data_IF_636172125237
#
_entry.id   IF_636172125237
#
_cell.length_a   1.000
_cell.length_b   1.000
_cell.length_c   1.000
_cell.angle_alpha   90.00
_cell.angle_beta   90.00
_cell.angle_gamma   90.00
#
_symmetry.space_group_name_H-M   'P 1'
#
loop_
_entity.id
_entity.type
_entity.pdbx_description
1 polymer ?
#
# COMPACT_ATOMS: atom_id res chain seq x y z
N UNK A 1 -2.75 -87.57 9.80
CA UNK A 1 -2.17 -86.39 9.62
C UNK A 1 -2.56 -85.37 9.98
N UNK A 2 -2.09 -85.07 11.21
CA UNK A 2 -2.60 -84.44 12.74
C UNK A 2 -1.44 -82.75 12.74
N UNK A 3 -2.12 -81.66 12.12
CA UNK A 3 -1.49 -80.48 12.33
C UNK A 3 -1.85 -80.15 13.57
N UNK A 4 -0.97 -79.57 14.25
CA UNK A 4 -0.68 -78.79 15.73
C UNK A 4 -0.38 -77.62 15.39
N UNK A 5 -1.60 -76.64 15.51
CA UNK A 5 -1.72 -75.08 15.13
C UNK A 5 -0.79 -75.08 16.71
N UNK A 6 0.00 -74.49 16.58
CA UNK A 6 1.42 -73.47 17.88
C UNK A 6 0.49 -72.03 17.87
N UNK A 7 -0.25 -71.52 18.68
CA UNK A 7 -0.87 -70.32 19.34
C UNK A 7 0.27 -69.63 19.82
N UNK A 8 0.87 -68.18 19.35
CA UNK A 8 1.93 -67.45 20.06
C UNK A 8 1.50 -66.41 19.98
N UNK A 9 1.43 -66.37 21.54
CA UNK A 9 0.78 -64.56 22.30
C UNK A 9 1.85 -63.87 22.05
N UNK A 10 1.41 -62.49 21.69
CA UNK A 10 2.34 -61.50 21.69
C UNK A 10 2.74 -60.73 22.86
N UNK A 11 4.10 -61.06 23.56
CA UNK A 11 4.38 -59.91 24.89
C UNK A 11 4.17 -58.17 24.02
N UNK A 12 3.33 -58.17 25.70
CA UNK A 12 2.83 -56.49 25.27
C UNK A 12 4.26 -56.03 25.63
N UNK A 13 5.25 -55.22 25.22
CA UNK A 13 5.51 -54.42 25.65
C UNK A 13 5.37 -52.99 25.82
N UNK A 14 5.20 -52.37 26.88
CA UNK A 14 4.43 -51.70 27.65
C UNK A 14 5.81 -50.06 26.83
N UNK A 15 5.35 -49.55 25.83
CA UNK A 15 6.47 -48.26 25.58
C UNK A 15 5.99 -47.11 26.36
N UNK A 16 6.67 -46.58 27.17
CA UNK A 16 6.92 -45.33 27.98
C UNK A 16 7.04 -44.77 26.95
N UNK A 17 5.75 -43.78 26.61
CA UNK A 17 5.97 -42.68 25.60
C UNK A 17 6.39 -41.53 26.91
N UNK A 18 7.81 -41.05 26.52
CA UNK A 18 8.64 -40.14 26.91
C UNK A 18 7.95 -38.76 25.93
N UNK A 19 6.81 -38.04 26.60
CA UNK A 19 6.58 -36.81 25.93
C UNK A 19 7.84 -35.66 25.82
N UNK A 20 8.57 -36.29 24.83
CA UNK A 20 9.33 -35.05 24.47
C UNK A 20 8.58 -33.75 23.97
N UNK A 21 8.46 -32.82 24.65
CA UNK A 21 7.81 -31.50 24.52
C UNK A 21 8.85 -30.78 23.15
N UNK A 22 8.37 -31.29 22.20
CA UNK A 22 8.61 -30.48 20.91
C UNK A 22 7.64 -29.40 21.12
N UNK A 23 8.63 -28.46 21.08
CA UNK A 23 7.89 -27.52 20.45
C UNK A 23 7.71 -26.92 19.26
N UNK A 24 6.35 -27.24 18.98
CA UNK A 24 5.81 -26.95 17.85
C UNK A 24 6.79 -25.83 16.41
N UNK A 25 7.51 -26.28 16.01
CA UNK A 25 8.07 -25.57 14.96
C UNK A 25 7.14 -24.65 13.76
N UNK A 26 7.80 -22.71 13.45
CA UNK A 26 6.28 -22.34 12.60
C UNK A 26 6.73 -23.02 11.47
N UNK A 27 5.79 -23.13 10.95
CA UNK A 27 6.36 -23.52 9.27
C UNK A 27 6.75 -22.83 8.65
N UNK A 28 7.71 -22.75 7.57
CA UNK A 28 8.51 -21.68 6.53
C UNK A 28 7.76 -20.84 6.27
N UNK A 29 7.57 -19.83 5.64
CA UNK A 29 7.49 -18.94 4.63
C UNK A 29 6.78 -19.87 3.31
N UNK A 30 5.85 -20.38 2.88
CA UNK A 30 5.50 -20.36 1.84
C UNK A 30 6.01 -20.36 0.55
N UNK A 31 6.19 -21.14 -0.39
CA UNK A 31 6.69 -20.41 -1.80
C UNK A 31 6.06 -19.42 -2.60
N UNK A 32 4.45 -18.82 -2.45
CA UNK A 32 4.03 -18.08 -3.04
C UNK A 32 4.13 -16.60 -1.81
N UNK A 33 4.47 -16.30 -0.65
CA UNK A 33 4.86 -15.26 0.26
C UNK A 33 6.46 -14.84 -0.03
N UNK A 34 7.22 -16.17 -0.50
CA UNK A 34 8.47 -15.77 -1.06
C UNK A 34 8.70 -14.98 -1.93
N UNK A 35 8.33 -15.54 -3.37
CA UNK A 35 7.91 -14.91 -4.34
C UNK A 35 7.42 -13.36 -4.38
N UNK A 36 6.52 -13.61 -3.66
CA UNK A 36 5.70 -12.06 -3.65
C UNK A 36 6.91 -10.93 -3.02
N UNK A 37 7.66 -11.39 -1.64
CA UNK A 37 8.31 -10.32 -1.02
C UNK A 37 9.73 -10.25 -2.14
N UNK A 38 9.59 -11.51 -3.24
CA UNK A 38 11.29 -10.66 -3.74
C UNK A 38 10.52 -10.33 -5.04
N UNK A 39 9.38 -10.29 -5.58
CA UNK A 39 8.56 -9.58 -6.96
C UNK A 39 8.38 -7.70 -6.50
N UNK A 40 7.78 -7.80 -5.53
CA UNK A 40 7.48 -6.30 -4.40
C UNK A 40 8.87 -5.21 -4.17
N UNK A 41 10.27 -6.64 -3.79
CA UNK A 41 11.30 -6.41 -3.33
C UNK A 41 11.09 -5.37 -2.21
N UNK A 42 9.73 -6.36 -1.03
CA UNK A 42 10.20 -5.67 -0.13
C UNK A 42 11.13 -5.55 0.87
N UNK A 43 11.17 -4.76 1.92
CA UNK A 43 12.98 -4.34 2.61
C UNK A 43 12.05 -4.78 4.04
N UNK A 44 13.79 -5.60 4.80
CA UNK A 44 13.36 -5.96 6.10
C UNK A 44 13.86 -5.14 6.86
N UNK A 45 13.61 -4.99 7.91
CA UNK A 45 13.79 -3.71 8.91
C UNK A 45 15.32 -3.88 9.18
N UNK A 46 16.10 -3.29 9.45
CA UNK A 46 17.56 -2.69 9.95
C UNK A 46 17.75 -3.88 11.07
N UNK A 47 16.91 -3.97 12.48
CA UNK A 47 17.24 -4.69 13.65
C UNK A 47 16.56 -5.79 13.77
N UNK A 48 16.54 -6.59 14.17
CA UNK A 48 15.81 -8.03 14.27
C UNK A 48 15.20 -7.69 15.59
N UNK A 49 13.79 -8.10 16.16
CA UNK A 49 13.43 -7.30 16.97
C UNK A 49 13.78 -7.97 18.25
N UNK A 50 14.20 -9.36 18.45
CA UNK A 50 15.26 -10.06 19.55
C UNK A 50 16.24 -9.09 19.90
N UNK A 51 17.43 -8.26 19.02
CA UNK A 51 17.92 -6.96 19.17
C UNK A 51 17.78 -5.98 20.16
N UNK A 52 16.61 -5.65 20.04
CA UNK A 52 15.54 -4.75 20.36
C UNK A 52 15.68 -4.23 21.84
N UNK A 53 16.26 -3.27 22.55
CA UNK A 53 16.29 -3.03 23.87
C UNK A 53 14.53 -3.44 24.46
N UNK A 54 14.35 -4.25 25.69
CA UNK A 54 12.83 -4.73 25.79
C UNK A 54 11.87 -5.60 25.54
N UNK A 55 12.89 -6.25 24.36
CA UNK A 55 11.98 -7.47 23.17
C UNK A 55 11.66 -8.63 24.45
N UNK A 56 10.24 -8.95 24.65
CA UNK A 56 9.70 -10.77 25.01
C UNK A 56 9.20 -11.36 23.99
N UNK A 57 9.25 -12.17 23.73
CA UNK A 57 8.54 -13.48 22.86
C UNK A 57 7.06 -12.77 23.27
N UNK A 58 6.50 -12.91 22.18
CA UNK A 58 5.02 -12.71 22.16
C UNK A 58 3.66 -13.62 22.51
N UNK A 59 3.23 -13.01 23.35
CA UNK A 59 2.04 -14.26 24.04
C UNK A 59 0.80 -14.50 23.08
N UNK A 60 0.48 -13.18 22.88
CA UNK A 60 -1.13 -13.31 22.06
C UNK A 60 -0.61 -12.26 21.27
N UNK A 61 -1.51 -12.54 20.11
CA UNK A 61 -1.93 -11.52 18.84
C UNK A 61 -3.49 -11.51 18.78
N UNK A 62 -3.90 -9.95 18.68
CA UNK A 62 -5.57 -9.62 18.28
C UNK A 62 -5.11 -9.71 16.92
N UNK A 63 -6.46 -10.31 16.22
CA UNK A 63 -6.26 -10.47 14.74
C UNK A 63 -7.76 -9.59 14.09
N UNK A 64 -8.28 -8.34 13.37
CA UNK A 64 -8.92 -7.84 13.24
C UNK A 64 -9.43 -8.32 11.59
N UNK A 65 -10.37 -8.42 11.23
CA UNK A 65 -11.10 -8.76 10.41
C UNK A 65 -10.90 -10.07 9.16
N UNK A 66 -10.57 -11.15 10.07
CA UNK A 66 -10.22 -12.52 9.70
C UNK A 66 -11.71 -13.65 10.21
N UNK A 67 -11.56 -14.20 9.42
CA UNK A 67 -12.42 -15.79 9.34
C UNK A 67 -11.39 -16.81 10.43
N UNK A 68 -12.38 -18.04 10.98
CA UNK A 68 -11.91 -19.34 11.69
C UNK A 68 -11.20 -19.67 10.93
N UNK A 69 -11.04 -19.81 9.89
CA UNK A 69 -9.87 -20.13 8.34
C UNK A 69 -8.55 -19.38 8.69
N UNK A 70 -8.72 -18.48 8.49
CA UNK A 70 -7.81 -17.57 8.24
C UNK A 70 -6.76 -17.57 9.50
N UNK A 71 -7.98 -17.63 10.74
CA UNK A 71 -7.19 -17.81 12.57
C UNK A 71 -6.50 -19.06 12.55
N UNK A 72 -6.58 -20.51 12.12
CA UNK A 72 -6.18 -21.43 11.94
C UNK A 72 -4.56 -21.48 10.90
N UNK A 73 -4.62 -20.40 9.53
CA UNK A 73 -3.45 -20.13 8.89
C UNK A 73 -2.38 -18.93 9.49
N UNK A 74 -3.31 -18.46 10.68
CA UNK A 74 -2.17 -17.48 10.91
C UNK A 74 -1.69 -18.61 11.93
N UNK A 75 -2.09 -19.28 12.87
CA UNK A 75 -2.19 -19.73 14.17
C UNK A 75 -0.37 -20.97 13.55
N UNK A 76 -0.72 -21.34 12.52
CA UNK A 76 0.50 -22.33 12.17
C UNK A 76 1.66 -21.31 12.08
N UNK A 77 1.39 -20.30 11.66
CA UNK A 77 3.02 -19.60 11.37
C UNK A 77 3.71 -19.17 12.83
N UNK A 78 2.93 -19.38 13.97
CA UNK A 78 2.92 -18.93 15.00
C UNK A 78 2.71 -19.94 16.22
N UNK A 79 3.05 -20.97 16.28
CA UNK A 79 2.20 -21.83 16.93
C UNK A 79 2.19 -21.49 18.52
N UNK A 80 3.48 -21.39 19.00
CA UNK A 80 3.58 -20.42 20.78
C UNK A 80 2.50 -19.56 21.26
N UNK A 81 1.80 -18.79 20.00
CA UNK A 81 1.35 -17.37 20.43
C UNK A 81 0.17 -17.78 20.65
N UNK A 82 -1.11 -16.92 20.83
CA UNK A 82 -2.46 -17.11 20.99
C UNK A 82 -2.59 -16.32 20.05
N UNK A 83 -3.56 -16.50 18.76
CA UNK A 83 -3.75 -15.87 17.77
C UNK A 83 -5.62 -15.63 18.42
N UNK A 84 -5.91 -14.44 18.62
CA UNK A 84 -7.43 -14.13 19.16
C UNK A 84 -7.92 -13.43 17.53
N UNK A 85 -8.92 -13.95 16.97
CA UNK A 85 -9.62 -13.03 16.14
C UNK A 85 -10.79 -12.28 16.88
N UNK A 86 -11.06 -11.08 16.99
CA UNK A 86 -11.99 -10.32 17.08
C UNK A 86 -13.09 -10.06 15.96
N UNK A 87 -14.45 -10.39 16.42
CA UNK A 87 -15.22 -9.82 15.35
C UNK A 87 -15.25 -8.82 15.03
N UNK A 88 -15.49 -7.77 15.93
CA UNK A 88 -15.68 -6.66 16.09
C UNK A 88 -15.20 -5.64 16.79
N UNK A 89 -15.12 -4.24 16.89
CA UNK A 89 -14.11 -3.55 17.65
C UNK A 89 -14.21 -3.94 18.81
N UNK A 90 -15.63 -3.55 19.58
CA UNK A 90 -15.69 -3.40 20.70
C UNK A 90 -15.03 -5.11 21.28
N UNK A 91 -14.88 -5.98 20.93
CA UNK A 91 -14.15 -7.43 21.36
C UNK A 91 -12.30 -7.18 21.08
N UNK A 92 -12.25 -6.66 19.93
CA UNK A 92 -10.58 -5.92 19.94
C UNK A 92 -10.11 -4.99 20.68
N UNK A 93 -11.17 -4.23 21.63
CA UNK A 93 -10.65 -3.33 22.19
C UNK A 93 -10.45 -3.84 24.00
N UNK A 94 -11.23 -5.69 24.25
CA UNK A 94 -11.59 -5.67 25.08
C UNK A 94 -10.10 -6.89 24.96
N UNK A 95 -9.93 -7.52 24.06
CA UNK A 95 -8.77 -8.50 23.64
C UNK A 95 -7.30 -8.29 23.75
N UNK A 96 -7.15 -6.71 23.33
CA UNK A 96 -6.12 -5.89 23.58
C UNK A 96 -5.53 -5.57 24.76
N UNK A 97 -6.06 -5.70 25.87
CA UNK A 97 -5.38 -5.18 27.00
C UNK A 97 -4.50 -5.81 27.53
N UNK A 98 -4.33 -7.40 27.04
CA UNK A 98 -3.13 -8.33 27.36
C UNK A 98 -2.05 -8.57 26.39
N UNK A 99 -2.61 -7.59 24.94
CA UNK A 99 -1.68 -8.57 24.09
C UNK A 99 -0.55 -7.62 23.64
N UNK A 100 0.25 -8.73 23.09
CA UNK A 100 1.54 -7.74 22.47
C UNK A 100 1.29 -7.43 20.94
N UNK A 101 0.45 -7.88 20.37
CA UNK A 101 0.50 -7.32 19.04
C UNK A 101 -1.00 -6.64 18.55
N UNK A 102 -1.09 -6.06 17.39
CA UNK A 102 -2.28 -6.10 16.39
C UNK A 102 -2.35 -6.54 15.28
N UNK A 103 -2.82 -7.21 14.39
CA UNK A 103 -3.10 -7.00 13.21
C UNK A 103 -4.57 -6.68 12.51
N UNK A 104 -4.19 -5.97 11.58
CA UNK A 104 -5.48 -5.62 11.17
C UNK A 104 -5.90 -4.04 11.16
N UNK A 105 -5.44 -3.85 12.50
CA UNK A 105 -5.84 -2.71 12.34
C UNK A 105 -5.15 -1.48 13.37
N UNK A 106 -4.94 0.02 13.14
CA UNK A 106 -4.29 0.78 13.94
C UNK A 106 -5.02 2.02 13.90
N UNK A 107 -5.37 1.90 15.36
CA UNK A 107 -6.30 3.23 15.95
C UNK A 107 -6.16 4.03 17.26
N UNK A 108 -6.31 4.77 17.26
CA UNK A 108 -5.64 5.61 18.90
C UNK A 108 -6.32 4.25 20.38
N UNK A 109 -7.88 4.12 19.94
CA UNK A 109 -8.35 3.04 21.16
C UNK A 109 -7.56 2.09 21.84
N UNK A 110 -7.35 1.38 20.48
CA UNK A 110 -6.51 -0.05 20.38
C UNK A 110 -5.45 0.45 21.38
N UNK A 111 -4.05 1.21 20.94
CA UNK A 111 -3.43 1.81 21.18
C UNK A 111 -2.88 1.91 23.01
N UNK A 112 -4.65 2.64 23.28
CA UNK A 112 -4.82 3.20 24.72
C UNK A 112 -5.09 2.36 25.19
N UNK A 113 -6.11 1.32 24.62
CA UNK A 113 -6.56 -0.07 25.54
C UNK A 113 -5.57 -1.01 25.75
N UNK A 114 -4.52 -1.02 24.53
CA UNK A 114 -3.56 -2.44 25.11
C UNK A 114 -1.67 -1.64 25.20
N UNK A 115 -2.01 -1.71 27.05
CA UNK A 115 -0.41 -0.78 27.23
C UNK A 115 0.23 -1.97 27.18
N UNK A 116 0.36 -3.25 26.60
CA UNK A 116 1.64 -4.11 25.88
C UNK A 116 1.76 -4.39 24.87
N UNK A 117 1.00 -3.83 23.91
CA UNK A 117 1.04 -3.80 22.81
C UNK A 117 3.03 -3.20 22.02
N UNK A 118 3.77 -3.52 21.25
CA UNK A 118 4.83 -3.82 20.48
C UNK A 118 4.91 -3.84 19.21
N UNK A 119 4.01 -4.41 18.65
CA UNK A 119 3.67 -4.34 17.24
C UNK A 119 2.61 -3.93 16.83
N UNK A 120 1.91 -3.44 15.72
CA UNK A 120 0.94 -3.60 14.89
C UNK A 120 1.10 -3.82 13.14
N UNK A 121 0.78 -4.66 13.07
CA UNK A 121 0.54 -4.94 11.29
C UNK A 121 -0.46 -4.05 10.77
N UNK A 122 -0.28 -3.05 10.08
CA UNK A 122 -1.69 -2.43 9.47
C UNK A 122 -1.29 -2.78 8.34
N UNK A 123 -2.68 -3.37 7.96
CA UNK A 123 -3.18 -4.00 6.42
C UNK A 123 -3.55 -3.23 5.10
N UNK A 124 -3.11 -2.02 5.27
CA UNK A 124 -3.14 -0.85 4.16
C UNK A 124 -2.11 -0.15 4.01
N UNK A 125 -1.36 0.45 3.32
CA UNK A 125 -0.25 1.27 3.02
C UNK A 125 -0.30 2.80 3.73
N UNK A 126 -1.11 3.33 3.43
CA UNK A 126 -1.27 4.55 4.20
C UNK A 126 -1.32 4.37 5.56
N UNK A 127 -0.53 5.29 6.65
CA UNK A 127 0.10 5.12 7.81
C UNK A 127 -0.24 6.48 8.46
N UNK A 128 -0.68 7.92 7.80
CA UNK A 128 -0.96 8.79 8.18
C UNK A 128 -1.70 8.69 9.45
N UNK A 129 -2.79 8.33 9.60
CA UNK A 129 -3.61 8.32 10.72
C UNK A 129 -3.32 7.24 12.26
N UNK A 130 -2.08 6.49 11.59
CA UNK A 130 -1.27 5.77 12.80
C UNK A 130 0.02 6.55 13.20
N UNK A 131 1.03 7.15 12.60
CA UNK A 131 1.78 7.46 13.39
C UNK A 131 1.61 9.07 13.85
N UNK A 132 0.02 9.56 13.85
CA UNK A 132 0.10 10.65 14.78
C UNK A 132 -0.63 10.01 16.03
N UNK A 133 -1.05 8.25 16.34
CA UNK A 133 -1.36 8.45 17.33
C UNK A 133 -0.44 8.65 18.75
N UNK A 134 -1.55 9.27 19.80
CA UNK A 134 -0.49 9.56 20.74
C UNK A 134 0.49 8.10 21.72
N UNK A 135 1.32 8.07 22.10
CA UNK A 135 2.06 7.08 22.70
C UNK A 135 2.73 5.74 21.80
N UNK A 136 2.55 5.89 20.32
CA UNK A 136 2.90 5.02 19.69
C UNK A 136 4.39 5.13 19.50
N UNK A 137 5.21 6.19 18.87
CA UNK A 137 6.55 6.31 18.84
C UNK A 137 6.67 6.17 20.47
N UNK A 138 6.46 7.26 21.50
CA UNK A 138 7.00 7.34 22.83
C UNK A 138 7.07 5.88 23.49
N UNK A 139 6.21 4.50 22.99
CA UNK A 139 6.50 3.30 23.84
C UNK A 139 7.20 2.64 22.74
N UNK A 140 7.89 3.34 21.22
CA UNK A 140 8.35 2.02 20.61
C UNK A 140 7.56 0.95 19.98
N UNK A 141 6.10 1.52 20.01
CA UNK A 141 5.52 0.39 18.97
C UNK A 141 6.16 0.30 17.81
N UNK A 142 6.75 -1.08 17.66
CA UNK A 142 6.79 -1.08 15.73
C UNK A 142 5.28 -0.88 15.50
N UNK A 143 5.56 -0.20 13.72
CA UNK A 143 4.06 -0.42 12.55
C UNK A 143 4.94 -1.11 12.01
N UNK A 144 4.30 -1.55 11.12
CA UNK A 144 4.75 -2.61 9.71
C UNK A 144 3.31 -2.35 8.59
N UNK A 145 3.19 -1.92 7.82
CA UNK A 145 2.27 -1.98 6.16
C UNK A 145 2.38 -2.65 5.39
N UNK A 146 1.58 -2.25 4.58
CA UNK A 146 1.35 -2.93 2.96
C UNK A 146 2.06 -2.21 2.08
N UNK A 147 3.17 -1.14 2.08
CA UNK A 147 3.79 -0.32 1.16
C UNK A 147 4.17 -1.42 -0.24
N UNK A 148 4.09 -1.37 -1.33
CA UNK A 148 4.36 -1.68 -2.27
C UNK A 148 3.29 -3.03 -2.95
N UNK A 149 3.05 -3.78 -1.87
CA UNK A 149 1.51 -4.10 -2.32
C UNK A 149 0.60 -4.02 -3.47
N UNK A 150 0.47 -3.06 -3.03
CA UNK A 150 -0.72 -2.42 -4.33
C UNK A 150 0.05 -1.92 -5.38
N UNK A 151 1.22 -1.91 -5.59
CA UNK A 151 2.10 -0.59 -6.60
C UNK A 151 1.25 -1.43 -7.57
N UNK A 152 1.81 -3.09 -8.04
CA UNK A 152 1.21 -3.20 -9.38
C UNK A 152 0.31 -3.11 -9.84
N UNK A 153 -0.81 -3.34 -9.00
CA UNK A 153 -2.56 -2.87 -9.30
C UNK A 153 -2.76 -1.30 -9.81
N UNK A 154 -1.92 -0.69 -8.30
CA UNK A 154 -2.00 1.08 -8.57
C UNK A 154 -1.36 1.55 -10.04
N UNK A 155 -0.81 0.80 -10.20
CA UNK A 155 0.58 1.47 -11.59
C UNK A 155 -0.20 1.21 -12.85
N UNK A 156 -0.98 0.17 -13.33
CA UNK A 156 -2.38 -0.20 -14.04
C UNK A 156 -3.35 1.01 -14.12
N UNK A 157 -4.08 1.14 -13.02
CA UNK A 157 -5.13 2.12 -12.62
C UNK A 157 -4.20 3.69 -13.09
N UNK A 158 -2.93 4.04 -12.63
CA UNK A 158 -2.63 4.90 -13.17
C UNK A 158 -2.25 5.31 -15.05
N UNK A 159 -2.24 4.48 -15.34
CA UNK A 159 -2.40 4.06 -16.90
C UNK A 159 -3.67 4.02 -17.68
N UNK A 160 -4.24 3.59 -16.65
CA UNK A 160 -5.88 3.63 -17.64
C UNK A 160 -6.58 5.50 -17.09
N UNK A 161 -5.93 6.21 -16.45
CA UNK A 161 -5.93 7.22 -16.43
C UNK A 161 -5.24 8.08 -17.06
N UNK A 162 -4.09 8.05 -17.72
CA UNK A 162 -3.20 8.77 -18.25
C UNK A 162 -3.68 7.98 -19.90
N UNK A 163 -4.57 6.96 -20.21
CA UNK A 163 -4.74 6.83 -21.89
C UNK A 163 -6.39 7.57 -21.73
N UNK A 164 -6.71 7.48 -20.48
CA UNK A 164 -8.28 7.83 -20.17
C UNK A 164 -8.00 9.53 -20.91
N UNK A 165 -7.16 9.94 -20.27
CA UNK A 165 -7.18 11.77 -20.88
C UNK A 165 -6.55 12.23 -21.92
N UNK A 166 -5.45 11.34 -22.10
CA UNK A 166 -4.54 11.25 -23.54
C UNK A 166 -5.62 11.22 -24.77
N UNK A 167 -6.65 10.11 -24.50
CA UNK A 167 -7.40 9.63 -25.64
C UNK A 167 -8.57 10.37 -25.45
N UNK A 168 -9.28 11.14 -24.78
CA UNK A 168 -10.20 12.16 -24.77
C UNK A 168 -11.39 10.97 -24.16
N UNK A 169 -11.37 10.03 -23.62
CA UNK A 169 -12.33 9.18 -22.93
C UNK A 169 -13.77 9.76 -21.90
N UNK A 170 -12.97 10.98 -21.43
CA UNK A 170 -14.00 11.71 -20.19
C UNK A 170 -14.78 12.60 -20.78
N UNK A 171 -14.38 13.27 -22.34
CA UNK A 171 -15.91 13.53 -23.64
C UNK A 171 -16.07 12.35 -24.13
N UNK A 172 -15.44 11.04 -25.08
CA UNK A 172 -16.50 10.33 -25.92
C UNK A 172 -17.22 9.63 -24.88
N UNK A 173 -16.62 9.05 -23.24
CA UNK A 173 -17.73 8.32 -23.07
C UNK A 173 -19.29 8.99 -22.89
N UNK A 174 -19.18 10.34 -21.97
CA UNK A 174 -20.59 10.94 -22.55
C UNK A 174 -21.72 10.65 -23.37
N UNK A 175 -20.49 11.46 -24.35
CA UNK A 175 -21.16 11.12 -25.86
C UNK A 175 -21.92 10.12 -26.20
N UNK A 176 -21.08 8.68 -25.98
CA UNK A 176 -21.51 7.39 -25.82
C UNK A 176 -22.91 6.85 -25.46
N UNK A 177 -22.92 7.43 -24.14
CA UNK A 177 -24.07 7.35 -23.25
C UNK A 177 -25.14 7.87 -23.62
N UNK A 178 -25.22 9.08 -24.57
CA UNK A 178 -26.10 9.86 -25.10
C UNK A 178 -26.92 8.83 -26.50
N UNK A 179 -25.83 8.57 -27.14
CA UNK A 179 -25.71 7.67 -28.78
C UNK A 179 -25.11 8.79 -29.84
N UNK A 180 -24.12 9.46 -29.49
CA UNK A 180 -24.05 10.59 -30.38
C UNK A 180 -22.58 10.48 -30.78
N UNK A 181 -22.50 10.34 -32.33
CA UNK A 181 -21.07 9.81 -33.08
C UNK A 181 -20.55 11.34 -33.31
N UNK A 182 -19.71 11.78 -32.24
CA UNK A 182 -19.30 13.19 -32.05
C UNK A 182 -17.66 13.19 -32.15
N UNK A 183 -17.41 12.84 -33.57
CA UNK A 183 -16.06 12.91 -34.51
C UNK A 183 -15.05 13.87 -33.71
N UNK A 184 -15.79 15.46 -33.50
CA UNK A 184 -14.96 16.42 -33.72
C UNK A 184 -15.31 16.92 -31.81
N UNK A 185 -15.27 15.96 -30.77
CA UNK A 185 -15.93 16.38 -29.45
C UNK A 185 -14.65 16.86 -28.88
N UNK A 186 -13.33 16.40 -29.21
CA UNK A 186 -12.06 16.46 -28.96
C UNK A 186 -11.79 17.43 -29.64
N UNK A 187 -11.20 18.82 -29.42
CA UNK A 187 -10.75 19.79 -30.10
C UNK A 187 -9.14 19.12 -30.71
N UNK A 188 -8.62 19.79 -32.00
CA UNK A 188 -7.41 18.85 -32.32
C UNK A 188 -6.25 19.50 -31.83
N UNK A 189 -5.32 18.40 -31.73
CA UNK A 189 -3.74 18.77 -31.26
C UNK A 189 -4.38 18.23 -29.87
N UNK A 190 -5.33 17.73 -29.04
CA UNK A 190 -5.63 17.64 -27.66
C UNK A 190 -5.80 16.01 -27.38
N UNK A 191 -6.16 15.10 -28.89
CA UNK A 191 -5.53 13.41 -28.63
C UNK A 191 -3.99 13.59 -28.69
N UNK A 192 -3.44 12.96 -28.30
CA UNK A 192 -1.88 12.75 -28.08
C UNK A 192 -2.00 11.24 -27.58
N UNK A 193 -0.30 10.87 -28.10
CA UNK A 193 0.60 9.55 -27.80
C UNK A 193 1.34 9.62 -26.41
N UNK A 194 1.42 8.67 -25.71
CA UNK A 194 2.25 8.75 -24.62
C UNK A 194 3.17 8.96 -25.10
N UNK A 195 4.09 8.01 -26.31
CA UNK A 195 5.08 7.59 -26.75
C UNK A 195 6.25 9.36 -26.69
N UNK A 196 7.78 8.92 -26.33
CA UNK A 196 8.29 10.26 -26.53
C UNK A 196 8.11 11.60 -25.70
N UNK A 197 6.47 11.42 -24.91
CA UNK A 197 6.14 12.19 -23.87
C UNK A 197 6.85 11.93 -22.44
N UNK A 198 7.35 13.22 -21.67
CA UNK A 198 8.09 13.21 -19.97
C UNK A 198 6.76 12.54 -19.04
N UNK A 199 7.27 11.75 -18.50
CA UNK A 199 6.10 11.42 -17.21
C UNK A 199 7.14 11.60 -15.90
N UNK A 200 6.65 12.91 -15.14
CA UNK A 200 7.22 13.00 -13.82
C UNK A 200 6.95 12.73 -13.10
N UNK A 201 7.09 11.94 -11.79
CA UNK A 201 6.25 11.01 -10.97
C UNK A 201 7.61 11.72 -9.74
N UNK A 202 6.25 12.47 -8.65
CA UNK A 202 6.80 13.02 -7.52
C UNK A 202 6.25 11.73 -6.76
N UNK A 203 7.20 10.97 -6.33
CA UNK A 203 7.08 9.63 -4.85
C UNK A 203 7.92 8.46 -5.88
N UNK A 204 8.92 8.16 -5.89
CA UNK A 204 9.54 7.07 -6.63
C UNK A 204 9.69 5.76 -5.04
N UNK A 205 8.29 5.84 -4.93
CA UNK A 205 7.83 4.53 -3.67
C UNK A 205 7.70 3.47 -4.25
N UNK A 206 6.70 2.62 -4.23
CA UNK A 206 6.26 1.40 -4.49
C UNK A 206 5.31 1.32 -5.91
N UNK A 207 4.63 2.48 -5.68
CA UNK A 207 3.32 2.67 -6.51
C UNK A 207 4.52 3.43 -8.08
N UNK A 208 5.33 4.66 -7.36
CA UNK A 208 6.24 5.06 -8.47
C UNK A 208 6.80 4.20 -9.21
N UNK A 209 7.70 3.32 -8.33
CA UNK A 209 8.47 2.68 -9.29
C UNK A 209 7.56 1.47 -10.43
N UNK A 210 6.41 1.08 -9.94
CA UNK A 210 5.39 0.23 -10.85
C UNK A 210 4.80 0.76 -11.92
N UNK A 211 5.13 2.12 -12.10
CA UNK A 211 4.83 3.30 -13.19
C UNK A 211 5.59 3.38 -14.25
N UNK A 212 6.69 3.75 -13.36
CA UNK A 212 8.18 4.20 -13.89
C UNK A 212 8.08 3.07 -14.65
N UNK A 213 7.94 2.04 -14.34
CA UNK A 213 8.43 0.46 -14.93
C UNK A 213 7.62 0.26 -16.68
N UNK A 214 6.51 0.51 -16.17
CA UNK A 214 5.44 -0.06 -17.12
C UNK A 214 5.12 1.81 -17.98
N UNK A 215 5.19 2.76 -17.71
CA UNK A 215 5.82 4.25 -18.78
C UNK A 215 7.14 4.10 -19.40
N UNK A 216 8.08 3.75 -18.64
CA UNK A 216 9.43 3.36 -19.84
C UNK A 216 9.05 2.35 -21.05
N UNK A 217 8.51 1.17 -20.64
CA UNK A 217 7.60 -0.03 -21.72
C UNK A 217 6.92 0.76 -22.72
N UNK A 218 6.02 2.51 -22.24
CA UNK A 218 5.33 2.79 -23.48
C UNK A 218 6.10 3.37 -24.68
N UNK A 219 7.14 3.77 -24.06
CA UNK A 219 8.38 4.81 -24.68
C UNK A 219 8.48 5.91 -24.26
N UNK A 220 7.62 5.98 -22.91
CA UNK A 220 8.12 7.56 -22.59
C UNK A 220 9.30 7.99 -21.93
N UNK A 221 9.72 9.10 -21.60
CA UNK A 221 10.95 9.52 -20.86
C UNK A 221 10.24 10.08 -19.59
N UNK A 222 11.14 9.12 -18.36
CA UNK A 222 10.44 8.91 -17.12
C UNK A 222 11.81 9.65 -16.40
N UNK A 223 11.04 10.82 -15.58
CA UNK A 223 11.82 11.53 -14.17
C UNK A 223 11.23 11.13 -13.18
N UNK A 224 12.03 11.47 -12.39
CA UNK A 224 10.92 11.44 -11.11
C UNK A 224 11.91 11.80 -9.55
N UNK A 225 10.97 12.16 -8.51
CA UNK A 225 12.00 12.51 -7.29
C UNK A 225 11.81 11.52 -6.24
N UNK A 226 12.39 11.66 -5.07
CA UNK A 226 12.43 10.39 -4.06
C UNK A 226 12.62 11.44 -2.96
N UNK A 227 12.40 11.71 -1.46
CA UNK A 227 12.83 11.75 -0.19
C UNK A 227 14.06 11.68 0.38
N UNK A 228 14.45 9.91 -0.03
CA UNK A 228 15.69 9.16 0.43
C UNK A 228 16.52 9.11 -0.78
N UNK A 229 17.87 9.47 -0.81
CA UNK A 229 18.97 9.39 -1.64
C UNK A 229 18.78 7.37 -1.95
N UNK A 230 18.96 6.89 -3.27
CA UNK A 230 18.80 5.56 -3.53
C UNK A 230 19.61 5.71 -4.87
N UNK A 231 20.18 4.54 -5.51
CA UNK A 231 20.66 3.96 -7.02
C UNK A 231 19.16 4.39 -7.83
N UNK A 232 19.29 5.04 -8.76
CA UNK A 232 18.52 4.95 -10.11
C UNK A 232 18.15 4.12 -10.47
N UNK A 233 16.59 3.72 -10.73
CA UNK A 233 16.06 2.56 -11.67
C UNK A 233 16.76 2.37 -13.37
N UNK A 234 16.94 1.42 -13.71
CA UNK A 234 17.27 1.79 -15.03
C UNK A 234 16.64 2.27 -16.27
N UNK A 235 14.86 2.17 -16.08
CA UNK A 235 14.17 2.41 -16.49
C UNK A 235 13.35 4.28 -16.26
N UNK A 236 14.03 4.48 -15.38
CA UNK A 236 14.27 6.51 -14.94
C UNK A 236 15.15 6.63 -15.83
N UNK A 237 14.82 7.86 -16.44
CA UNK A 237 15.93 8.60 -16.85
C UNK A 237 16.88 9.49 -16.13
N UNK A 238 16.22 10.52 -15.23
CA UNK A 238 16.57 11.24 -14.43
C UNK A 238 16.14 11.30 -12.89
N UNK A 239 16.71 11.27 -12.00
CA UNK A 239 16.27 11.13 -10.41
C UNK A 239 16.62 11.98 -9.25
N UNK A 240 15.61 13.03 -9.06
CA UNK A 240 15.86 14.03 -7.78
C UNK A 240 15.79 13.40 -6.40
N UNK A 241 15.97 14.57 -6.00
CA UNK A 241 15.13 14.96 -4.53
C UNK A 241 14.10 15.40 -4.50
N UNK A 242 13.37 15.72 -3.18
CA UNK A 242 11.96 16.22 -2.98
C UNK A 242 12.17 17.59 -3.75
N UNK A 243 13.56 18.09 -2.95
CA UNK A 243 13.66 20.13 -3.15
C UNK A 243 13.35 20.12 -5.42
N UNK A 244 13.82 19.40 -5.67
CA UNK A 244 13.99 19.42 -7.31
C UNK A 244 12.48 19.07 -7.42
N UNK A 245 11.33 19.20 -7.15
CA UNK A 245 10.10 18.88 -7.32
C UNK A 245 9.51 19.91 -8.62
N UNK A 246 9.35 21.36 -8.48
CA UNK A 246 9.55 22.52 -9.38
C UNK A 246 10.25 22.55 -9.93
N UNK A 247 11.39 21.98 -10.48
CA UNK A 247 12.06 21.57 -11.67
C UNK A 247 11.27 20.67 -12.93
N UNK A 248 11.08 19.45 -12.26
CA UNK A 248 10.78 18.47 -12.68
C UNK A 248 9.31 18.42 -13.37
N UNK A 249 8.67 18.89 -12.52
CA UNK A 249 6.88 19.61 -12.69
C UNK A 249 7.20 20.67 -14.60
N UNK A 250 8.04 21.53 -14.40
CA UNK A 250 8.77 22.33 -15.58
C UNK A 250 8.49 21.71 -16.83
N UNK A 251 8.93 20.43 -16.71
CA UNK A 251 9.42 19.58 -17.84
C UNK A 251 8.77 18.28 -18.00
N UNK A 252 7.56 18.08 -17.60
CA UNK A 252 6.53 17.03 -17.65
C UNK A 252 5.78 17.01 -18.79
N UNK A 253 5.34 16.85 -19.51
CA UNK A 253 3.93 16.30 -20.19
C UNK A 253 3.05 15.75 -19.86
N UNK A 254 3.23 14.19 -18.70
CA UNK A 254 2.70 14.07 -17.67
C UNK A 254 3.05 14.32 -16.12
N UNK A 255 2.26 14.52 -15.14
CA UNK A 255 2.44 15.30 -13.60
C UNK A 255 1.78 13.95 -12.92
N UNK A 256 2.48 12.63 -12.63
CA UNK A 256 1.76 11.43 -11.12
C UNK A 256 2.18 11.86 -9.88
N UNK A 257 1.35 12.34 -9.14
CA UNK A 257 1.58 12.92 -7.58
C UNK A 257 1.18 11.35 -6.94
N UNK A 258 2.30 10.35 -6.08
CA UNK A 258 2.32 9.18 -5.82
C UNK A 258 2.91 9.92 -4.63
N UNK A 259 2.46 10.59 -3.83
CA UNK A 259 3.61 11.18 -2.49
C UNK A 259 2.72 10.41 -1.27
N UNK A 260 3.01 10.59 -0.50
CA UNK A 260 2.22 10.54 1.09
C UNK A 260 2.00 11.60 1.67
N UNK A 261 0.28 12.04 2.73
CA UNK A 261 0.91 13.54 3.03
C UNK A 261 1.53 13.00 4.27
N UNK A 262 2.18 14.29 4.13
CA UNK A 262 2.76 14.93 5.39
C UNK A 262 2.76 16.19 5.84
N UNK A 263 3.49 16.71 6.38
CA UNK A 263 3.45 18.28 6.53
C UNK A 263 3.85 18.85 5.50
N UNK A 264 4.85 18.17 5.21
CA UNK A 264 5.51 18.69 3.84
C UNK A 264 5.29 18.60 2.70
N UNK A 265 4.44 17.81 2.27
CA UNK A 265 3.74 17.14 1.51
C UNK A 265 2.25 18.25 1.14
N UNK A 266 1.92 18.28 2.20
CA UNK A 266 0.53 19.08 2.03
C UNK A 266 0.58 20.39 1.16
N UNK A 267 -0.22 20.14 0.28
CA UNK A 267 -0.49 21.50 -0.68
C UNK A 267 0.53 21.51 -1.46
N UNK A 268 1.72 20.62 -1.68
CA UNK A 268 2.80 20.82 -2.70
C UNK A 268 2.31 21.07 -4.14
N UNK A 269 1.23 20.47 -4.45
CA UNK A 269 0.75 20.66 -5.76
C UNK A 269 -0.44 21.73 -5.67
N UNK A 270 0.13 22.99 -5.36
CA UNK A 270 -1.12 24.59 -5.62
C UNK A 270 -0.26 24.65 -6.65
N UNK A 271 -0.83 26.56 -6.77
CA UNK A 271 -0.52 27.34 -7.63
C UNK A 271 0.47 27.37 -8.71
N UNK A 272 1.74 27.83 -6.95
CA UNK A 272 3.32 27.68 -7.84
C UNK A 272 3.41 26.55 -8.61
N UNK A 273 3.31 25.08 -8.17
CA UNK A 273 3.30 23.69 -8.99
C UNK A 273 2.66 24.18 -10.78
N UNK A 274 1.09 24.43 -10.65
CA UNK A 274 0.80 24.30 -11.47
C UNK A 274 1.02 25.29 -12.61
N UNK A 275 1.67 26.71 -12.42
CA UNK A 275 1.69 27.64 -13.01
C UNK A 275 3.27 27.54 -13.73
N UNK A 276 3.82 26.56 -13.00
CA UNK A 276 5.15 26.28 -13.84
C UNK A 276 5.28 24.93 -14.71
N UNK A 277 3.74 24.26 -14.79
CA UNK A 277 4.22 23.03 -15.39
C UNK A 277 3.84 23.23 -16.73
N UNK A 278 4.43 22.38 -17.74
CA UNK A 278 3.63 23.08 -19.53
C UNK A 278 2.21 23.07 -19.47
N UNK A 279 1.78 23.75 -21.07
CA UNK A 279 0.65 24.08 -20.74
C UNK A 279 0.06 23.22 -21.23
N UNK A 280 -1.01 22.35 -20.90
CA UNK A 280 -1.74 21.00 -21.49
C UNK A 280 -1.19 20.57 -20.73
N UNK A 281 -0.59 19.65 -19.69
CA UNK A 281 0.31 18.84 -19.15
C UNK A 281 -0.86 18.22 -18.21
N UNK A 282 -1.04 17.13 -18.38
CA UNK A 282 -1.90 15.99 -17.55
C UNK A 282 -1.31 15.99 -15.86
N UNK A 283 -2.12 16.22 -15.24
CA UNK A 283 -2.29 15.69 -13.74
C UNK A 283 -3.07 14.60 -13.22
N UNK A 284 -2.14 13.55 -12.50
CA UNK A 284 -2.27 12.54 -12.37
C UNK A 284 -2.50 12.36 -10.56
N UNK A 285 -3.35 12.00 -10.03
CA UNK A 285 -3.20 11.82 -8.06
C UNK A 285 -3.75 10.40 -8.09
N UNK A 286 -2.97 9.76 -7.19
CA UNK A 286 -3.24 8.39 -6.85
C UNK A 286 -2.25 7.93 -5.12
N UNK A 287 -1.82 9.32 -5.05
CA UNK A 287 -1.54 9.74 -3.16
C UNK A 287 -2.16 9.70 -2.24
N UNK A 288 -2.63 11.46 -2.40
CA UNK A 288 -3.37 11.71 -0.97
C UNK A 288 -4.19 12.93 -2.06
N UNK A 289 -5.51 13.02 -1.27
CA UNK A 289 -5.98 14.08 -1.76
C UNK A 289 -5.37 15.79 -1.63
N UNK A 290 -5.20 15.32 0.21
CA UNK A 290 -4.65 16.79 0.81
C UNK A 290 -2.97 16.92 0.16
N UNK A 291 -2.37 16.36 -0.92
CA UNK A 291 -1.07 16.91 -1.47
C UNK A 291 -1.49 18.08 -2.70
N UNK A 292 -2.98 17.79 -2.60
CA UNK A 292 -3.15 19.20 -3.94
C UNK A 292 -3.83 20.29 -3.06
N UNK A 293 -3.63 21.84 -3.63
CA UNK A 293 -4.74 22.57 -3.12
C UNK A 293 -5.84 22.59 -4.32
N UNK A 294 -7.03 21.71 -3.93
CA UNK A 294 -7.95 22.19 -5.22
C UNK A 294 -8.66 22.85 -5.80
N UNK A 295 -8.89 24.15 -5.53
CA UNK A 295 -8.95 25.33 -6.03
C UNK A 295 -7.89 25.79 -6.62
N UNK A 296 -6.65 25.56 -6.72
CA UNK A 296 -5.49 25.81 -7.65
C UNK A 296 -5.52 24.85 -8.51
N UNK A 297 -5.51 23.52 -8.21
CA UNK A 297 -6.10 22.46 -10.01
C UNK A 297 -7.51 22.84 -10.92
N UNK A 298 -8.90 23.00 -9.85
CA UNK A 298 -10.30 23.76 -10.39
C UNK A 298 -9.54 25.05 -11.34
N UNK A 299 -8.75 26.47 -10.72
CA UNK A 299 -8.65 26.97 -11.82
C UNK A 299 -7.33 26.78 -12.90
N UNK A 300 -6.69 26.23 -12.95
CA UNK A 300 -5.48 25.52 -14.21
C UNK A 300 -6.12 24.75 -14.80
N UNK A 301 -7.49 23.82 -14.67
CA UNK A 301 -7.91 23.18 -15.39
C UNK A 301 -8.50 23.98 -16.36
N UNK A 302 -9.38 24.97 -15.72
CA UNK A 302 -10.75 26.13 -16.60
C UNK A 302 -9.76 27.06 -17.45
N UNK A 303 -8.49 27.57 -17.47
CA UNK A 303 -7.72 28.08 -17.91
C UNK A 303 -6.91 27.29 -19.08
N UNK A 304 -7.31 25.98 -19.03
CA UNK A 304 -6.01 25.40 -19.67
C UNK A 304 -4.58 25.11 -19.36
N UNK A 305 -4.11 25.58 -18.32
CA UNK A 305 -2.93 25.40 -17.92
C UNK A 305 -2.64 23.81 -17.52
N UNK A 306 -3.24 23.02 -16.80
CA UNK A 306 -3.65 21.61 -16.62
C UNK A 306 -4.42 21.31 -17.95
N UNK A 307 -4.31 20.06 -18.77
CA UNK A 307 -4.92 19.74 -19.87
C UNK A 307 -6.22 18.78 -19.56
N UNK A 308 -5.84 18.12 -18.42
CA UNK A 308 -6.67 17.24 -17.94
C UNK A 308 -6.58 17.26 -16.46
N UNK A 309 -7.02 16.04 -15.68
CA UNK A 309 -6.90 15.59 -14.21
C UNK A 309 -7.64 14.17 -14.04
N UNK A 310 -6.75 13.06 -13.58
CA UNK A 310 -7.24 11.68 -12.97
C UNK A 310 -6.46 11.82 -11.64
N UNK A 311 -7.65 11.76 -10.78
CA UNK A 311 -8.35 12.04 -9.29
C UNK A 311 -8.73 10.40 -9.06
N UNK A 312 -7.81 9.94 -7.98
CA UNK A 312 -8.47 8.35 -7.64
C UNK A 312 -8.90 8.84 -5.83
N UNK A 313 -8.02 10.20 -5.48
CA UNK A 313 -8.03 10.84 -4.37
C UNK A 313 -8.37 12.38 -4.51
N UNK A 314 -9.05 13.11 -3.57
CA UNK A 314 -9.65 13.80 -2.92
C UNK A 314 -9.12 14.91 -2.19
N UNK A 315 -9.58 15.80 -2.15
CA UNK A 315 -9.42 17.00 -0.69
C UNK A 315 -10.65 17.73 -1.00
N UNK A 316 -12.17 17.89 -0.29
CA UNK A 316 -12.68 16.36 0.87
C UNK A 316 -12.51 15.49 0.01
N UNK A 317 -12.66 14.23 0.76
CA UNK A 317 -12.83 13.62 0.67
C UNK A 317 -13.74 12.23 1.61
N UNK A 318 -14.96 11.91 1.01
CA UNK A 318 -15.54 11.55 0.16
C UNK A 318 -15.89 13.16 -0.46
N UNK A 319 -15.76 13.45 -2.07
CA UNK A 319 -16.27 14.83 -3.01
C UNK A 319 -17.33 14.79 -2.89
N UNK A 320 -18.02 15.97 -2.27
CA UNK A 320 -19.34 16.40 -2.31
C UNK A 320 -20.11 16.19 -3.58
N UNK A 321 -21.20 16.13 -3.66
CA UNK A 321 -21.95 15.72 -5.02
C UNK A 321 -22.01 16.84 -5.96
N UNK A 322 -21.94 18.05 -4.80
CA UNK A 322 -21.88 19.49 -5.78
C UNK A 322 -20.51 20.30 -6.06
N UNK A 323 -20.16 19.60 -5.84
CA UNK A 323 -18.19 20.31 -6.30
C UNK A 323 -17.86 20.46 -7.48
N UNK A 324 -17.34 21.49 -7.94
CA UNK A 324 -17.33 21.58 -9.08
C UNK A 324 -16.09 20.98 -10.08
N UNK A 325 -15.54 19.93 -9.28
CA UNK A 325 -14.76 19.25 -10.44
C UNK A 325 -14.63 18.18 -10.79
N UNK A 326 -16.01 17.80 -10.43
CA UNK A 326 -16.78 16.84 -11.31
C UNK A 326 -17.84 17.15 -12.71
N UNK A 327 -17.51 18.54 -12.60
CA UNK A 327 -17.57 19.10 -14.44
C UNK A 327 -16.77 19.91 -14.83
N UNK A 328 -15.47 19.72 -13.88
CA UNK A 328 -14.10 20.55 -14.32
C UNK A 328 -13.78 19.84 -16.11
N UNK A 329 -13.02 20.10 -17.16
CA UNK A 329 -12.83 19.52 -18.30
C UNK A 329 -12.10 18.87 -18.10
N UNK A 330 -12.28 17.66 -18.75
CA UNK A 330 -11.27 16.84 -19.20
C UNK A 330 -10.68 16.01 -17.47
N UNK A 331 -11.49 15.82 -17.04
CA UNK A 331 -11.30 15.55 -15.63
C UNK A 331 -12.32 14.00 -15.55
N UNK A 332 -11.35 12.43 -14.96
CA UNK A 332 -11.93 11.47 -14.59
C UNK A 332 -11.47 11.49 -12.80
N UNK A 333 -12.87 10.87 -12.41
CA UNK A 333 -12.49 10.95 -11.02
C UNK A 333 -12.98 9.29 -10.75
N UNK A 334 -12.02 8.58 -10.07
CA UNK A 334 -12.29 7.56 -9.57
C UNK A 334 -12.23 7.67 -7.85
N UNK A 335 -13.08 6.59 -7.08
CA UNK A 335 -13.71 6.52 -5.51
C UNK A 335 -12.28 6.23 -4.48
N UNK A 336 -11.18 6.08 -5.05
CA UNK A 336 -10.19 5.96 -3.97
C UNK A 336 -10.20 4.47 -4.04
N UNK A 337 -10.12 3.94 -5.60
CA UNK A 337 -10.20 2.58 -5.83
C UNK A 337 -9.09 1.69 -6.48
N UNK A 338 -8.35 2.56 -6.58
CA UNK A 338 -6.75 2.34 -7.66
C UNK A 338 -6.26 0.69 -6.81
N UNK A 339 -6.37 0.72 -5.88
CA UNK A 339 -5.61 -0.53 -5.35
C UNK A 339 -6.65 -1.72 -4.95
N UNK A 340 -8.23 -1.76 -5.85
CA UNK A 340 -8.80 -2.78 -5.85
C UNK A 340 -8.51 -3.59 -6.77
N UNK A 341 -8.51 -4.96 -6.67
CA UNK A 341 -7.97 -6.35 -7.56
C UNK A 341 -8.72 -7.43 -6.96
N UNK A 342 -8.95 -8.26 -8.11
CA UNK A 342 -9.49 -9.74 -8.23
C UNK A 342 -8.71 -10.44 -7.27
N UNK A 343 -7.35 -10.17 -6.83
CA UNK A 343 -6.57 -11.16 -6.15
C UNK A 343 -7.30 -10.76 -4.51
N UNK A 344 -8.15 -9.24 -4.68
CA UNK A 344 -9.08 -9.01 -3.13
C UNK A 344 -7.37 -8.86 -1.97
N UNK A 345 -8.14 -9.63 -0.74
CA UNK A 345 -7.00 -8.96 0.47
C UNK A 345 -5.58 -10.04 0.19
N UNK A 346 -5.49 -11.43 -0.31
CA UNK A 346 -4.48 -12.09 0.07
C UNK A 346 -3.44 -11.78 -0.07
N UNK A 347 -2.46 -10.73 -1.52
CA UNK A 347 -1.01 -10.98 -0.77
C UNK A 347 -1.20 -10.00 0.28
N UNK A 348 -1.90 -9.29 0.82
CA UNK A 348 -1.74 -8.63 2.07
C UNK A 348 -1.78 -9.30 3.60
N UNK A 349 -2.59 -10.55 3.31
CA UNK A 349 -2.86 -11.51 4.24
C UNK A 349 -1.45 -12.50 4.40
N UNK A 350 -1.00 -13.05 3.38
CA UNK A 350 0.80 -13.50 2.98
C UNK A 350 1.78 -12.62 3.81
N UNK A 351 1.78 -11.44 3.20
CA UNK A 351 2.65 -10.50 4.67
C UNK A 351 2.45 -10.78 5.26
N UNK A 352 1.08 -10.06 6.02
CA UNK A 352 0.87 -10.37 7.35
C UNK A 352 1.28 -11.65 8.04
N UNK A 353 1.07 -12.62 7.58
CA UNK A 353 1.15 -14.00 8.31
C UNK A 353 2.92 -14.15 8.09
N UNK A 354 3.79 -13.84 7.16
CA UNK A 354 5.20 -13.87 7.34
C UNK A 354 5.60 -12.79 8.61
N UNK A 355 5.15 -11.58 8.46
CA UNK A 355 5.56 -10.71 9.86
C UNK A 355 4.99 -11.05 10.63
N UNK A 356 4.16 -11.83 11.20
CA UNK A 356 3.91 -12.93 12.23
C UNK A 356 4.60 -13.92 12.93
N UNK A 357 5.64 -14.86 11.19
CA UNK A 357 6.45 -15.36 11.98
C UNK A 357 7.79 -15.06 12.49
N UNK A 358 8.29 -13.50 11.79
CA UNK A 358 9.15 -13.01 12.12
C UNK A 358 8.80 -12.58 13.50
N UNK A 359 7.77 -11.95 13.90
CA UNK A 359 7.90 -11.65 15.25
C UNK A 359 7.73 -12.71 16.09
N UNK A 360 6.87 -13.60 16.12
CA UNK A 360 7.18 -14.61 16.68
C UNK A 360 8.41 -15.28 17.16
N UNK A 361 9.02 -15.04 16.36
CA UNK A 361 10.46 -15.45 16.13
C UNK A 361 11.66 -14.15 16.76
N UNK A 362 11.20 -13.66 16.50
CA UNK A 362 11.73 -12.01 16.95
C UNK A 362 12.90 -11.59 16.00
N UNK A 363 12.74 -11.95 14.68
CA UNK A 363 13.25 -11.42 13.52
C UNK A 363 13.23 -10.46 13.11
N UNK A 364 13.51 -9.63 12.14
CA UNK A 364 13.18 -8.53 11.17
C UNK A 364 11.84 -8.77 10.71
N UNK A 365 11.19 -8.01 10.70
CA UNK A 365 10.38 -7.61 10.16
C UNK A 365 9.95 -6.90 8.89
N UNK A 366 9.08 -7.10 7.72
CA UNK A 366 8.95 -6.33 6.41
C UNK A 366 8.14 -5.54 6.77
N UNK A 367 8.61 -4.18 5.99
CA UNK A 367 7.82 -2.99 5.65
C UNK A 367 7.65 -1.97 6.95
N UNK A 368 8.71 -2.11 7.57
CA UNK A 368 8.80 -1.21 8.76
C UNK A 368 8.64 0.13 8.10
N UNK A 369 7.69 1.15 9.30
CA UNK A 369 6.95 1.89 9.12
C UNK A 369 8.22 3.08 9.93
N UNK A 370 8.91 3.88 9.43
CA UNK A 370 9.59 5.01 10.21
C UNK A 370 8.22 5.82 10.79
N UNK A 371 7.74 6.24 12.02
CA UNK A 371 7.14 6.36 12.72
C UNK A 371 7.03 8.43 12.50
N UNK A 372 9.03 8.74 12.62
CA UNK A 372 9.31 10.26 12.52
C UNK A 372 8.73 10.41 11.17
N UNK A 373 9.32 9.89 10.33
CA UNK A 373 9.09 10.00 8.47
C UNK A 373 7.58 10.10 8.40
N UNK A 374 6.84 9.59 9.01
CA UNK A 374 5.22 9.44 8.64
C UNK A 374 4.82 8.45 7.47
N UNK A 375 5.94 7.62 7.14
CA UNK A 375 5.98 6.41 5.58
C UNK A 375 7.35 5.44 5.92
#
# INVERSE_FOLDING_TARGET
MKFVVRILLPLMATSLLIFNGSQARAEPADADTTRLIAELGLKESATALADRSGWKAPRKVVVIGADAGRQAWLQSAAPGVTIVVARDRAEALREVADADAVIGGCAADLVAAGPQLRWIQHLAAGVERCVSIPGLASRGIVLTNMQKVAGPVMSEHVLALMFGLSRGLSTYIPKQASGEWAEDAVPEGRLWMLEGKTLFIAGLGGIGMEVARRANGLGMNVIATRNTPSEKPPFVSEQGLSGDLMTYVARADVILDALPLTPETRGVFGKKAFDAAKRGALFINVGRGGTVVTADLLAALEDGRIGGAGLDVTDPEPLPPDHPLWHAPNVLITPHVAAATDLGEEPRWLIARENLRRYAAGGKLLSEVSVEKGY
#
